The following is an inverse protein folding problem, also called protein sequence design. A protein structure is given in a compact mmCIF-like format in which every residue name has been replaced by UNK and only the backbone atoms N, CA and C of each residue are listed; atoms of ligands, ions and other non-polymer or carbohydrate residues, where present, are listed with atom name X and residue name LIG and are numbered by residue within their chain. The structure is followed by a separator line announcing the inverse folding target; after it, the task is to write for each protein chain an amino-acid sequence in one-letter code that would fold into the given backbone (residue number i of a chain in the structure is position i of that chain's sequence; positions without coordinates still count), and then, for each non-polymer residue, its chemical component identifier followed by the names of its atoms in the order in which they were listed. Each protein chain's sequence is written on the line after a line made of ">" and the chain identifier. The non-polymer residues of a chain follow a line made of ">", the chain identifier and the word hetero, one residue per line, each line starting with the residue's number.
data_IF_073324009263
#
_entry.id   IF_073324009263
#
_cell.length_a   1.000
_cell.length_b   1.000
_cell.length_c   1.000
_cell.angle_alpha   90.00
_cell.angle_beta   90.00
_cell.angle_gamma   90.00
#
_symmetry.space_group_name_H-M   'P 1'
#
loop_
_entity.id
_entity.type
_entity.pdbx_description
1 polymer ?
#
# COMPACT_ATOMS: atom_id res chain seq x y z
N UNK A 1 0.57 20.80 -19.52
CA UNK A 1 -0.65 19.90 -18.65
C UNK A 1 -0.77 21.35 -17.80
N UNK A 2 -2.25 21.21 -17.34
CA UNK A 2 -2.80 22.13 -16.23
C UNK A 2 -2.53 22.03 -14.93
N UNK A 3 -1.63 22.79 -14.68
CA UNK A 3 -1.19 22.97 -12.93
C UNK A 3 -2.08 22.99 -11.64
N UNK A 4 -3.29 21.69 -11.65
CA UNK A 4 -4.58 21.60 -10.75
C UNK A 4 -4.10 20.44 -10.42
N UNK A 5 -4.05 20.57 -9.35
CA UNK A 5 -4.05 19.54 -8.15
C UNK A 5 -5.15 18.55 -8.37
N UNK A 6 -6.52 19.07 -8.59
CA UNK A 6 -8.00 17.89 -8.44
C UNK A 6 -7.67 17.77 -10.05
N UNK A 7 -7.18 17.80 -11.52
CA UNK A 7 -7.05 17.15 -12.55
C UNK A 7 -6.26 16.12 -12.04
N UNK A 8 -4.89 15.91 -11.63
CA UNK A 8 -4.12 14.88 -11.25
C UNK A 8 -4.92 14.13 -10.98
N UNK A 9 -5.56 14.47 -9.35
CA UNK A 9 -6.30 13.52 -8.80
C UNK A 9 -7.09 12.73 -9.50
N UNK A 10 -8.13 13.31 -10.23
CA UNK A 10 -9.31 12.83 -11.16
C UNK A 10 -8.76 12.01 -11.73
N UNK A 11 -7.93 12.40 -12.81
CA UNK A 11 -6.97 11.27 -13.22
C UNK A 11 -6.29 10.22 -12.48
N UNK A 12 -6.01 10.28 -11.55
CA UNK A 12 -5.55 8.90 -10.73
C UNK A 12 -6.91 7.88 -10.24
N UNK A 13 -7.85 8.69 -9.91
CA UNK A 13 -8.98 7.74 -9.76
C UNK A 13 -9.34 7.00 -10.94
N UNK A 14 -8.93 7.83 -11.90
CA UNK A 14 -9.75 6.84 -13.15
C UNK A 14 -9.16 5.71 -13.46
N UNK A 15 -7.34 5.94 -13.37
CA UNK A 15 -6.55 5.12 -14.11
C UNK A 15 -6.31 4.02 -12.95
N UNK A 16 -7.12 4.22 -11.45
CA UNK A 16 -7.06 3.10 -10.40
C UNK A 16 -8.40 1.86 -11.02
N UNK A 17 -9.42 2.99 -11.17
CA UNK A 17 -10.79 1.76 -11.81
C UNK A 17 -10.14 1.06 -12.98
N UNK A 18 -9.49 1.61 -14.04
CA UNK A 18 -8.68 1.15 -15.22
C UNK A 18 -7.59 0.48 -14.88
N UNK A 19 -7.02 -0.13 -13.30
CA UNK A 19 -5.88 -0.71 -13.54
C UNK A 19 -4.68 -0.51 -13.59
N UNK A 20 -4.31 0.88 -13.95
CA UNK A 20 -3.61 1.37 -14.98
C UNK A 20 -2.09 1.95 -13.37
N UNK A 21 -1.86 0.86 -13.03
CA UNK A 21 -1.48 1.32 -11.48
C UNK A 21 -0.20 2.43 -11.32
N UNK A 22 0.72 1.91 -12.26
CA UNK A 22 1.91 3.50 -12.11
C UNK A 22 1.50 4.55 -12.65
N UNK A 23 0.61 4.56 -13.54
CA UNK A 23 0.15 5.61 -14.46
C UNK A 23 -0.67 6.28 -13.23
N UNK A 24 -1.53 5.83 -12.42
CA UNK A 24 -2.19 6.25 -11.11
C UNK A 24 -1.43 6.89 -10.28
N UNK A 25 -0.26 5.86 -9.95
CA UNK A 25 0.62 6.53 -9.17
C UNK A 25 1.33 7.64 -9.23
N UNK A 26 2.15 7.74 -10.71
CA UNK A 26 2.09 8.96 -11.35
C UNK A 26 1.56 10.35 -10.85
N UNK A 27 -0.17 9.94 -11.10
CA UNK A 27 -0.70 10.92 -11.64
C UNK A 27 -1.33 11.31 -9.34
N UNK A 28 -1.49 10.39 -8.86
CA UNK A 28 -1.93 11.15 -7.60
C UNK A 28 -0.82 11.48 -6.60
N UNK A 29 0.76 11.23 -7.08
CA UNK A 29 2.03 11.92 -6.46
C UNK A 29 2.00 13.31 -6.83
N UNK A 30 1.60 13.73 -8.08
CA UNK A 30 1.96 15.07 -9.05
C UNK A 30 0.76 15.84 -8.24
N UNK A 31 -0.62 15.20 -7.65
CA UNK A 31 -1.67 16.24 -7.05
C UNK A 31 -1.27 16.69 -5.77
N UNK A 32 -0.51 15.93 -5.05
CA UNK A 32 0.29 15.55 -3.40
C UNK A 32 1.20 16.70 -3.53
N UNK A 33 1.84 16.73 -4.27
CA UNK A 33 2.90 17.62 -4.99
C UNK A 33 2.33 19.37 -5.14
N UNK A 34 1.25 19.32 -5.99
CA UNK A 34 0.89 21.13 -6.72
C UNK A 34 -0.02 20.94 -5.46
N UNK A 35 -0.88 20.18 -4.54
CA UNK A 35 -1.42 21.10 -3.32
C UNK A 35 -0.89 20.02 -1.99
N UNK A 36 -0.02 20.15 -1.23
CA UNK A 36 0.19 19.17 0.20
C UNK A 36 -0.89 18.81 1.02
N UNK A 37 -1.82 20.15 1.06
CA UNK A 37 -2.93 20.32 1.87
C UNK A 37 -3.98 19.40 1.55
N UNK A 38 -4.05 18.63 0.50
CA UNK A 38 -5.62 18.04 -0.11
C UNK A 38 -5.43 16.69 0.27
N UNK A 39 -6.31 16.53 1.69
CA UNK A 39 -6.03 15.63 2.13
C UNK A 39 -6.59 14.16 1.24
N UNK A 40 -8.11 14.28 0.41
CA UNK A 40 -8.23 13.40 -0.78
C UNK A 40 -6.84 13.33 -1.85
N UNK A 41 -6.27 13.62 -2.20
CA UNK A 41 -5.13 13.48 -3.12
C UNK A 41 -4.18 12.49 -2.31
N UNK A 42 -4.10 12.59 -0.62
CA UNK A 42 -3.32 11.70 -0.24
C UNK A 42 -4.03 10.30 0.21
N UNK A 43 -5.31 10.37 0.36
CA UNK A 43 -6.35 8.97 0.05
C UNK A 43 -6.18 8.05 -1.57
N UNK A 44 -6.23 8.95 -2.05
CA UNK A 44 -6.12 8.90 -3.99
C UNK A 44 -4.88 8.51 -3.55
N UNK A 45 -2.88 8.44 -3.58
CA UNK A 45 -1.84 8.06 -3.60
C UNK A 45 -1.99 7.17 -2.41
N UNK A 46 -2.36 6.78 -0.89
CA UNK A 46 -2.78 5.64 -0.54
C UNK A 46 -3.13 4.88 -1.31
N UNK A 47 -3.94 4.76 -2.19
CA UNK A 47 -4.20 3.24 -2.63
C UNK A 47 -3.83 3.30 -3.84
N UNK A 48 -3.20 4.14 -5.14
CA UNK A 48 -2.23 3.57 -5.38
C UNK A 48 -0.95 2.93 -5.58
N UNK A 49 -0.52 3.40 -4.10
CA UNK A 49 0.76 2.22 -3.61
C UNK A 49 -0.13 1.37 -2.89
N UNK A 50 -1.00 0.75 -2.32
CA UNK A 50 -1.68 -0.30 -1.81
C UNK A 50 -1.87 -1.08 -3.87
N UNK A 51 -2.32 -0.58 -4.91
CA UNK A 51 -2.71 -1.48 -6.04
C UNK A 51 -1.16 -1.63 -6.63
N UNK A 52 -0.44 -0.86 -6.31
CA UNK A 52 1.19 -0.76 -6.65
C UNK A 52 2.04 -2.15 -5.59
N UNK A 53 1.13 -2.43 -4.33
CA UNK A 53 2.00 -3.61 -3.83
C UNK A 53 3.01 -2.64 -2.91
N UNK A 54 3.23 -1.58 -2.41
CA UNK A 54 3.93 -0.82 -1.36
C UNK A 54 2.60 -0.30 0.12
N UNK A 55 2.24 -1.25 0.61
CA UNK A 55 1.26 -0.52 1.44
C UNK A 55 2.05 -0.03 3.03
N UNK A 56 3.56 -0.24 3.04
CA UNK A 56 4.07 0.65 3.90
C UNK A 56 3.85 2.13 3.67
N UNK A 57 4.46 2.67 2.42
CA UNK A 57 4.33 3.78 1.50
C UNK A 57 2.67 4.26 1.62
N UNK A 58 1.91 3.35 1.47
CA UNK A 58 0.45 3.57 1.60
C UNK A 58 0.06 4.28 3.20
N UNK A 59 0.35 3.51 4.32
CA UNK A 59 0.12 3.92 5.58
C UNK A 59 0.63 5.51 5.70
N UNK A 60 1.87 5.90 4.86
CA UNK A 60 1.90 7.07 5.23
C UNK A 60 1.32 8.37 4.58
N UNK A 61 1.45 8.09 3.52
CA UNK A 61 0.35 8.99 2.39
C UNK A 61 -0.87 9.22 3.27
N UNK A 62 -1.70 7.96 3.82
CA UNK A 62 -2.69 8.06 4.77
C UNK A 62 -2.56 8.38 6.41
N UNK A 63 -1.85 8.77 7.03
CA UNK A 63 -1.55 9.10 8.21
C UNK A 63 -1.40 10.59 8.07
N UNK A 64 -0.38 11.26 6.18
CA UNK A 64 -0.95 12.54 6.04
C UNK A 64 -2.08 13.01 5.68
N UNK A 65 -3.35 12.11 5.00
CA UNK A 65 -4.09 12.27 4.78
C UNK A 65 -5.01 12.49 6.22
N UNK A 66 -5.18 11.81 7.07
CA UNK A 66 -5.60 11.67 8.56
C UNK A 66 -5.14 13.06 9.26
N UNK A 67 -3.67 13.56 9.31
CA UNK A 67 -3.64 14.18 9.81
C UNK A 67 -3.93 15.94 9.19
N UNK A 68 -4.47 15.80 8.03
CA UNK A 68 -5.39 17.29 7.23
C UNK A 68 -6.81 17.05 7.61
N UNK A 69 -7.43 15.99 7.53
CA UNK A 69 -8.55 15.72 7.78
C UNK A 69 -9.02 13.96 9.01
N UNK A 70 -8.86 14.23 10.24
CA UNK A 70 -8.83 13.11 10.70
C UNK A 70 -9.86 12.70 11.19
N UNK A 71 -11.37 13.35 10.64
CA UNK A 71 -12.93 12.35 10.53
C UNK A 71 -12.87 11.57 8.97
N UNK A 72 -11.56 11.84 8.39
CA UNK A 72 -11.90 11.15 7.34
C UNK A 72 -12.20 9.44 7.72
N UNK A 73 -13.33 8.89 7.26
CA UNK A 73 -13.30 7.59 7.52
C UNK A 73 -13.34 6.70 5.73
N UNK A 74 -12.54 7.17 5.37
CA UNK A 74 -12.12 6.62 3.75
C UNK A 74 -10.89 6.47 4.23
N UNK A 75 -9.83 7.38 4.62
CA UNK A 75 -8.59 7.25 4.80
C UNK A 75 -8.11 5.96 6.30
N UNK A 76 -9.30 5.92 6.91
CA UNK A 76 -9.16 5.19 8.34
C UNK A 76 -9.41 3.66 7.73
N UNK A 77 -9.95 3.67 7.04
CA UNK A 77 -10.41 2.17 6.08
C UNK A 77 -9.68 1.84 5.26
N UNK A 78 -9.00 2.45 4.41
CA UNK A 78 -7.58 2.17 3.65
C UNK A 78 -6.29 1.75 4.67
N UNK A 79 -5.99 2.84 5.40
CA UNK A 79 -4.85 2.48 6.49
C UNK A 79 -5.00 1.05 6.84
N UNK A 80 -6.35 1.16 7.24
CA UNK A 80 -6.47 -0.58 8.17
C UNK A 80 -6.41 -1.37 6.95
N UNK A 81 -6.52 -1.49 5.52
CA UNK A 81 -6.39 -2.12 4.54
C UNK A 81 -4.47 -2.46 4.20
N UNK A 82 -4.32 -1.04 4.19
CA UNK A 82 -2.47 -1.22 4.36
C UNK A 82 -1.84 -2.07 5.33
N UNK A 83 -2.83 -2.26 6.49
CA UNK A 83 -1.74 -2.38 7.68
C UNK A 83 -2.25 -4.61 7.71
N UNK A 84 -3.17 -4.59 7.14
CA UNK A 84 -3.47 -5.76 6.99
C UNK A 84 -2.43 -6.44 5.69
N UNK A 85 -2.19 -5.96 4.80
CA UNK A 85 -1.45 -6.44 3.90
C UNK A 85 -0.02 -6.70 4.39
N UNK A 86 0.31 -5.59 5.23
CA UNK A 86 2.12 -5.80 6.15
C UNK A 86 1.80 -7.05 6.77
N UNK A 87 0.72 -7.26 7.67
CA UNK A 87 0.73 -8.46 8.85
C UNK A 87 0.44 -9.60 8.22
N UNK A 88 -0.07 -9.40 7.02
CA UNK A 88 -0.48 -11.02 6.04
C UNK A 88 1.07 -11.21 5.52
N UNK A 89 2.17 -10.22 4.66
CA UNK A 89 3.31 -10.48 4.53
C UNK A 89 3.91 -11.00 5.42
N UNK A 90 4.36 -10.36 6.79
CA UNK A 90 4.71 -11.22 7.71
C UNK A 90 4.23 -12.57 7.94
N UNK A 91 2.98 -12.86 7.82
CA UNK A 91 2.72 -13.95 8.47
C UNK A 91 3.24 -15.54 7.50
N UNK A 92 3.05 -14.88 6.07
CA UNK A 92 3.47 -15.86 4.87
C UNK A 92 4.72 -15.87 5.03
N UNK A 93 5.79 -14.95 5.27
CA UNK A 93 7.14 -15.17 5.70
C UNK A 93 7.52 -16.31 6.61
N UNK A 94 6.90 -15.86 7.99
CA UNK A 94 7.14 -16.66 8.85
C UNK A 94 6.95 -18.28 8.43
N UNK A 95 5.68 -18.48 8.12
CA UNK A 95 5.39 -19.76 7.72
C UNK A 95 5.82 -20.37 6.97
N UNK A 96 6.34 -20.08 5.43
CA UNK A 96 7.52 -20.25 5.13
C UNK A 96 8.55 -21.13 5.22
N UNK A 97 9.19 -20.09 6.26
CA UNK A 97 10.43 -20.49 6.68
C UNK A 97 9.98 -21.48 7.86
N UNK A 98 9.01 -21.83 8.47
CA UNK A 98 8.52 -22.66 9.32
C UNK A 98 8.58 -24.11 8.65
N UNK A 99 8.10 -24.35 7.24
CA UNK A 99 7.89 -25.34 6.82
C UNK A 99 9.23 -25.35 6.60
N UNK A 100 9.81 -24.84 6.02
CA UNK A 100 11.39 -25.15 5.44
C UNK A 100 12.61 -25.81 6.61
N UNK A 101 12.21 -25.73 7.74
CA UNK A 101 13.01 -26.03 8.69
C UNK A 101 12.35 -27.62 9.15
N UNK A 102 11.09 -27.98 8.74
CA UNK A 102 10.74 -29.51 8.63
C UNK A 102 10.94 -29.94 7.89
N UNK A 103 11.91 -29.95 6.73
CA UNK A 103 12.20 -30.36 5.60
C UNK A 103 14.29 -30.86 6.13
N UNK A 104 14.85 -30.14 6.70
CA UNK A 104 15.86 -30.63 7.18
C UNK A 104 16.39 -31.30 7.92
N UNK A 105 15.62 -31.55 9.56
CA UNK A 105 15.30 -32.42 10.52
C UNK A 105 15.18 -34.31 10.36
N UNK A 106 14.88 -34.29 9.18
CA UNK A 106 14.64 -35.49 8.63
C UNK A 106 15.55 -36.72 8.32
N UNK A 107 16.66 -35.92 8.16
CA UNK A 107 18.05 -36.70 7.08
C UNK A 107 18.89 -37.04 8.31
N UNK A 108 18.64 -36.78 9.67
CA UNK A 108 19.79 -37.35 10.28
C UNK A 108 20.20 -38.19 11.16
N UNK A 109 18.92 -39.24 10.62
CA UNK A 109 18.32 -40.48 11.84
C UNK A 109 18.14 -42.02 11.95
N UNK A 110 19.09 -42.52 10.27
CA UNK A 110 19.33 -43.58 9.95
C UNK A 110 20.55 -44.12 9.85
N UNK A 111 21.86 -44.13 10.55
CA UNK A 111 23.06 -44.70 10.59
C UNK A 111 24.20 -44.82 11.78
N UNK A 112 23.29 -45.81 12.26
CA UNK A 112 24.50 -46.19 13.69
C UNK A 112 23.57 -47.72 13.71
N UNK A 113 24.38 -48.52 13.10
CA UNK A 113 24.34 -50.13 13.64
C UNK A 113 25.17 -51.07 14.50
#
# INVERSE_FOLDING_TARGET
>A
MPDRAILHEQKAQILLELGETWKALQAATRATELEPSWGEAWVTLGRAQLNYGEPDSAIESLDRALAIKPDSAEARNDRQAALHHIQRRKQLQTSGLSMNQNRFAVVDKTEST
#
